data_IF_541671643682
#
_entry.id   IF_541671643682
#
_cell.length_a   1.000
_cell.length_b   1.000
_cell.length_c   1.000
_cell.angle_alpha   90.00
_cell.angle_beta   90.00
_cell.angle_gamma   90.00
#
_symmetry.space_group_name_H-M   'P 1'
#
loop_
_entity.id
_entity.type
_entity.pdbx_description
1 polymer ?
#
# COMPACT_ATOMS: atom_id res chain seq x y z
N UNK A 1 -0.89 -19.49 5.27
CA UNK A 1 -0.26 -18.61 6.00
C UNK A 1 -1.12 -17.33 6.62
N UNK A 2 -1.12 -17.27 8.17
CA UNK A 2 -1.44 -16.27 8.81
C UNK A 2 -0.35 -15.45 9.24
N UNK A 3 -0.75 -14.17 8.72
CA UNK A 3 0.02 -12.92 9.04
C UNK A 3 -0.45 -12.59 10.32
N UNK A 4 0.28 -12.49 11.76
CA UNK A 4 0.23 -12.53 13.23
C UNK A 4 0.65 -10.82 13.25
N UNK A 5 -0.30 -10.36 14.01
CA UNK A 5 -0.65 -8.98 14.63
C UNK A 5 0.77 -8.33 15.00
N UNK A 6 1.91 -8.63 15.01
CA UNK A 6 3.14 -8.16 15.68
C UNK A 6 3.87 -7.33 14.31
N UNK A 7 3.55 -8.22 13.01
CA UNK A 7 4.76 -7.30 12.22
C UNK A 7 4.06 -6.10 11.48
N UNK A 8 2.57 -5.37 11.84
CA UNK A 8 2.18 -4.30 10.68
C UNK A 8 2.55 -2.99 11.95
N UNK A 9 3.22 -3.39 12.94
CA UNK A 9 3.83 -1.68 13.12
C UNK A 9 5.36 -1.37 12.98
N UNK A 10 5.79 -1.83 12.15
CA UNK A 10 7.39 -2.51 11.74
C UNK A 10 6.97 -1.64 10.07
N UNK A 11 6.19 -1.95 9.22
CA UNK A 11 5.87 -1.53 7.94
C UNK A 11 6.37 -0.06 7.38
N UNK A 12 7.17 0.44 6.54
CA UNK A 12 7.54 1.70 6.72
C UNK A 12 6.47 2.72 6.10
N UNK A 13 6.54 4.08 6.11
CA UNK A 13 5.91 4.74 5.66
C UNK A 13 6.48 5.15 4.30
N UNK A 14 5.67 4.76 3.14
CA UNK A 14 5.66 4.83 2.33
C UNK A 14 5.01 5.54 1.12
N UNK A 15 5.63 6.61 0.30
CA UNK A 15 4.70 7.98 -0.33
C UNK A 15 5.43 8.08 -1.31
N UNK A 16 5.55 9.00 -2.35
CA UNK A 16 5.53 9.00 -3.93
C UNK A 16 7.32 9.28 -4.24
N UNK A 17 8.06 8.62 -5.01
CA UNK A 17 9.15 8.61 -4.52
C UNK A 17 10.13 7.32 -4.03
N UNK A 18 9.41 6.70 -3.44
CA UNK A 18 10.30 5.66 -2.30
C UNK A 18 10.39 4.57 -3.52
N UNK A 19 11.17 3.56 -3.17
CA UNK A 19 11.54 2.46 -4.01
C UNK A 19 11.79 1.49 -3.07
N UNK A 20 12.01 0.26 -3.68
CA UNK A 20 12.53 -1.52 -2.92
C UNK A 20 11.86 -1.92 -2.60
N UNK A 21 12.47 -2.82 -1.66
CA UNK A 21 11.03 -4.20 -1.02
C UNK A 21 9.69 -3.95 -0.74
N UNK A 22 9.49 -2.95 0.00
CA UNK A 22 8.22 -2.70 0.68
C UNK A 22 7.27 -1.68 0.02
N UNK A 23 7.88 -1.14 -1.45
CA UNK A 23 7.01 -0.97 -2.29
C UNK A 23 6.26 -2.31 -3.40
N UNK A 24 7.32 -2.99 -3.26
CA UNK A 24 6.37 -4.14 -4.26
C UNK A 24 5.67 -4.90 -3.40
N UNK A 25 5.83 -4.82 -1.91
CA UNK A 25 4.68 -5.58 -1.18
C UNK A 25 3.46 -4.55 -0.93
N UNK A 26 3.52 -3.79 -1.48
CA UNK A 26 2.33 -2.88 -1.24
C UNK A 26 1.52 -2.83 -2.40
N UNK A 27 2.82 -2.76 -3.73
CA UNK A 27 1.74 -2.89 -5.40
C UNK A 27 1.13 -4.36 -5.29
N UNK A 28 1.83 -5.53 -5.13
CA UNK A 28 1.30 -6.67 -5.00
C UNK A 28 -0.13 -7.14 -3.77
N UNK A 29 -0.24 -6.38 -2.53
CA UNK A 29 -1.33 -6.20 -1.72
C UNK A 29 -2.61 -5.19 -2.42
N UNK A 30 -2.25 -4.34 -3.09
CA UNK A 30 -2.96 -3.34 -3.67
C UNK A 30 -3.43 -4.50 -5.06
N UNK A 31 -3.25 -5.43 -5.96
CA UNK A 31 -3.44 -6.39 -7.00
C UNK A 31 -4.05 -7.15 -6.39
N UNK A 32 -4.05 -7.73 -5.40
CA UNK A 32 -4.25 -8.47 -4.49
C UNK A 32 -5.96 -8.05 -3.52
N UNK A 33 -5.98 -6.80 -3.85
CA UNK A 33 -7.17 -6.46 -3.60
C UNK A 33 -8.09 -5.43 -4.82
N UNK A 34 -7.55 -5.92 -5.86
CA UNK A 34 -8.48 -5.61 -7.31
C UNK A 34 -7.68 -4.45 -7.76
N UNK A 35 -6.40 -3.95 -7.63
CA UNK A 35 -6.18 -2.29 -8.17
C UNK A 35 -5.18 -3.03 -8.88
N UNK A 36 -5.28 -3.22 -10.40
CA UNK A 36 -4.41 -4.38 -11.29
C UNK A 36 -3.12 -2.87 -11.67
N UNK A 37 -2.38 -3.18 -10.96
CA UNK A 37 -0.84 -2.52 -11.27
C UNK A 37 0.45 -2.95 -11.71
N UNK A 38 1.49 -2.18 -11.84
CA UNK A 38 2.68 -2.99 -12.34
C UNK A 38 3.48 -3.57 -10.90
N UNK A 39 4.39 -4.15 -10.32
CA UNK A 39 4.45 -4.27 -9.85
C UNK A 39 6.42 -4.21 -9.74
N UNK A 40 7.20 -3.15 -10.04
CA UNK A 40 8.23 -2.66 -10.29
C UNK A 40 8.79 -2.34 -9.24
N UNK A 41 8.25 -2.27 -7.78
CA UNK A 41 9.21 -1.41 -6.32
C UNK A 41 9.27 -0.21 -6.63
N UNK A 42 8.66 0.79 -7.82
CA UNK A 42 8.81 2.28 -7.69
C UNK A 42 7.24 2.64 -7.49
N UNK A 43 7.21 4.09 -6.31
CA UNK A 43 6.02 4.39 -5.82
C UNK A 43 6.03 5.88 -7.15
N UNK A 44 5.64 5.53 -8.02
CA UNK A 44 4.98 6.39 -8.84
C UNK A 44 4.06 7.02 -9.20
N UNK A 45 3.78 7.38 -10.10
CA UNK A 45 2.14 8.57 -10.08
C UNK A 45 1.09 7.41 -10.47
N UNK A 46 1.50 6.18 -11.13
CA UNK A 46 0.20 5.38 -10.83
C UNK A 46 0.25 4.23 -9.47
N UNK A 47 1.29 4.16 -8.87
CA UNK A 47 1.45 3.71 -6.95
C UNK A 47 0.43 5.03 -6.57
N UNK A 48 0.97 5.99 -6.49
CA UNK A 48 -0.04 6.92 -5.90
C UNK A 48 -1.58 6.77 -5.92
N UNK A 49 -1.78 7.12 -7.30
CA UNK A 49 -3.03 7.28 -7.90
C UNK A 49 -4.29 6.07 -7.01
N UNK A 50 -3.48 5.03 -7.36
CA UNK A 50 -3.82 3.73 -6.84
C UNK A 50 -4.06 3.96 -5.42
N UNK A 51 -3.22 3.72 -4.58
CA UNK A 51 -3.05 4.13 -3.18
C UNK A 51 -4.18 5.13 -2.35
N UNK A 52 -4.36 6.11 -3.47
CA UNK A 52 -5.49 7.08 -3.07
C UNK A 52 -6.91 6.82 -3.22
N UNK A 53 -7.00 5.88 -4.73
CA UNK A 53 -8.20 5.32 -4.85
C UNK A 53 -8.81 3.79 -3.51
N UNK A 54 -7.93 3.49 -3.47
CA UNK A 54 -7.76 2.29 -2.12
C UNK A 54 -8.13 3.31 -0.93
N UNK A 55 -7.51 3.81 -0.75
CA UNK A 55 -7.99 4.85 0.45
C UNK A 55 -9.17 5.42 0.51
N UNK A 56 -10.00 5.71 -0.20
CA UNK A 56 -11.11 6.55 -0.69
C UNK A 56 -12.03 5.57 -0.68
N UNK A 57 -11.21 4.35 -1.24
CA UNK A 57 -12.56 3.34 -1.15
C UNK A 57 -13.16 2.92 0.47
N UNK A 58 -11.84 2.62 0.90
CA UNK A 58 -11.97 2.10 2.31
C UNK A 58 -12.39 3.41 3.75
N UNK A 59 -12.84 4.55 3.21
CA UNK A 59 -12.93 5.52 4.05
C UNK A 59 -11.77 6.05 4.58
N UNK A 60 -10.71 6.17 4.41
CA UNK A 60 -9.12 6.53 4.98
C UNK A 60 -9.00 7.97 4.18
N UNK A 61 -8.38 8.78 4.96
CA UNK A 61 -7.88 9.96 3.91
C UNK A 61 -6.79 9.58 2.95
N UNK A 62 -7.75 10.35 1.35
CA UNK A 62 -6.93 9.74 0.62
C UNK A 62 -5.42 10.53 -0.02
N UNK A 63 -4.83 10.63 0.85
CA UNK A 63 -3.41 11.45 1.32
C UNK A 63 -2.49 10.70 0.44
N UNK A 64 -2.76 9.29 -0.33
CA UNK A 64 -1.36 8.80 -1.26
C UNK A 64 -0.42 8.23 -0.59
N UNK A 65 -0.74 8.51 1.00
CA UNK A 65 0.73 7.87 2.12
C UNK A 65 0.49 6.63 2.58
N UNK A 66 1.18 5.89 2.62
CA UNK A 66 1.13 3.97 2.84
C UNK A 66 1.35 4.34 4.40
N UNK A 67 0.91 5.25 5.79
CA UNK A 67 1.31 4.34 6.71
C UNK A 67 0.35 3.36 7.33
N UNK A 68 0.44 3.31 9.17
CA UNK A 68 0.10 1.99 9.24
C UNK A 68 -1.62 1.92 9.09
N UNK A 69 -2.07 2.74 9.31
CA UNK A 69 -3.32 2.70 8.89
C UNK A 69 -3.96 1.97 7.19
N UNK A 70 -3.25 2.77 6.48
CA UNK A 70 -3.37 1.97 5.16
C UNK A 70 -2.92 0.60 5.11
N UNK A 71 -1.71 0.41 5.88
CA UNK A 71 -1.07 -0.99 6.01
C UNK A 71 -2.52 -2.36 6.54
N UNK A 72 -3.15 -1.86 7.64
CA UNK A 72 -3.43 -2.72 8.18
C UNK A 72 -5.20 -2.75 7.45
N UNK A 73 -5.28 -1.80 6.53
CA UNK A 73 -6.60 -1.82 5.42
C UNK A 73 -6.21 -2.44 4.41
N UNK A 74 -4.95 -2.80 4.04
CA UNK A 74 -4.42 -3.53 2.83
C UNK A 74 -4.23 -4.81 3.43
N UNK A 75 -3.85 -5.41 4.93
CA UNK A 75 -4.04 -6.21 5.50
C UNK A 75 -5.40 -7.00 5.74
N UNK A 76 -6.35 -6.35 5.80
CA UNK A 76 -8.04 -6.81 6.67
C UNK A 76 -8.53 -7.82 5.16
#
# INVERSE_FOLDING_TARGET
MRLQTTAMNRLPTLRFGDRGNSVRILQQLLVSKGYPIGIDGDFGVLTEVTVKAFQSRRGLIADGIVGSRTWRALSS
#
